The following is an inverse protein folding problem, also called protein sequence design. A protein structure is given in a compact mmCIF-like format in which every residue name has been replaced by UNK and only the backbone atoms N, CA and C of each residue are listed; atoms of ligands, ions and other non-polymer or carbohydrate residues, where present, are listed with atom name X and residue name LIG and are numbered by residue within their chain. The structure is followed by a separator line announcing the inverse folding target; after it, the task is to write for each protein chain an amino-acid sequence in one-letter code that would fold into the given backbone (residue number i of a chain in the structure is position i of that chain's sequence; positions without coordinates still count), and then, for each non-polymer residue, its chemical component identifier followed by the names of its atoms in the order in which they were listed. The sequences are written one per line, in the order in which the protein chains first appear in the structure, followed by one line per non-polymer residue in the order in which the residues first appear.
data_IF_624631380342
#
_entry.id   IF_624631380342
#
_cell.length_a   1.000
_cell.length_b   1.000
_cell.length_c   1.000
_cell.angle_alpha   90.00
_cell.angle_beta   90.00
_cell.angle_gamma   90.00
#
_symmetry.space_group_name_H-M   'P 1'
#
loop_
_entity.id
_entity.type
_entity.pdbx_description
1 polymer ?
#
# COMPACT_ATOMS: atom_id res chain seq x y z
N UNK A 1 8.47 -10.32 -5.43
CA UNK A 1 8.24 -11.59 -6.36
C UNK A 1 8.88 -12.71 -5.37
N UNK A 2 10.04 -12.48 -5.69
CA UNK A 2 10.94 -13.61 -4.88
C UNK A 2 10.67 -13.37 -3.60
N UNK A 3 10.63 -12.60 -3.08
CA UNK A 3 10.28 -13.03 -0.87
C UNK A 3 8.91 -13.80 -0.85
N UNK A 4 7.78 -13.74 -2.15
CA UNK A 4 6.92 -14.61 -2.32
C UNK A 4 6.78 -15.70 -2.11
N UNK A 5 7.76 -15.96 -3.11
CA UNK A 5 7.88 -17.58 -3.90
C UNK A 5 8.57 -17.94 -2.81
N UNK A 6 9.80 -17.65 -2.37
CA UNK A 6 10.09 -18.09 -1.19
C UNK A 6 9.83 -18.39 0.17
N UNK A 7 8.76 -17.36 0.39
CA UNK A 7 7.95 -17.29 1.86
C UNK A 7 7.05 -18.56 1.75
N UNK A 8 6.21 -18.92 0.36
CA UNK A 8 5.23 -19.73 -0.08
C UNK A 8 6.09 -21.11 -0.62
N UNK A 9 7.17 -21.22 -0.69
CA UNK A 9 7.89 -22.47 -1.12
C UNK A 9 7.50 -22.62 -2.51
N UNK A 10 7.49 -21.63 -3.46
CA UNK A 10 6.31 -21.80 -4.92
C UNK A 10 7.30 -22.83 -5.59
N UNK A 11 7.12 -23.74 -6.02
CA UNK A 11 7.42 -25.04 -7.26
C UNK A 11 6.64 -26.04 -7.87
N UNK A 12 6.79 -26.14 -8.81
CA UNK A 12 6.32 -26.82 -9.76
C UNK A 12 5.88 -28.15 -9.06
N UNK A 13 7.09 -28.74 -8.48
CA UNK A 13 7.22 -30.26 -8.03
C UNK A 13 6.37 -30.30 -6.94
N UNK A 14 6.08 -29.19 -6.01
CA UNK A 14 5.37 -29.23 -5.01
C UNK A 14 3.37 -28.78 -5.26
N UNK A 15 3.62 -28.46 -7.06
CA UNK A 15 2.04 -28.62 -7.39
C UNK A 15 1.56 -27.37 -7.33
N UNK A 16 2.65 -26.07 -7.92
CA UNK A 16 2.10 -25.07 -7.78
C UNK A 16 2.15 -24.99 -9.62
N UNK A 17 1.27 -24.26 -10.37
CA UNK A 17 0.78 -24.10 -11.67
C UNK A 17 1.20 -22.43 -11.92
N UNK A 18 1.77 -22.72 -12.97
CA UNK A 18 2.18 -21.22 -13.99
C UNK A 18 1.57 -21.21 -14.90
N UNK A 19 0.19 -19.79 -14.87
CA UNK A 19 -0.49 -19.22 -15.70
C UNK A 19 0.07 -17.74 -16.36
N UNK A 20 0.14 -17.77 -17.42
CA UNK A 20 0.36 -16.10 -17.86
C UNK A 20 -0.67 -15.74 -18.77
N UNK A 21 -1.00 -14.65 -18.13
CA UNK A 21 -2.00 -13.78 -18.95
C UNK A 21 -1.53 -12.76 -19.67
N UNK A 22 -1.88 -11.89 -20.61
CA UNK A 22 -1.53 -10.66 -21.09
C UNK A 22 -0.13 -10.11 -20.62
N UNK A 23 0.73 -11.28 -20.95
CA UNK A 23 2.36 -10.67 -20.44
C UNK A 23 2.64 -10.92 -18.74
N UNK A 24 1.05 -11.26 -17.92
CA UNK A 24 1.83 -11.44 -16.49
C UNK A 24 1.69 -12.14 -16.31
N UNK A 25 2.62 -13.38 -14.95
CA UNK A 25 2.82 -14.14 -14.50
C UNK A 25 1.52 -14.37 -13.04
N UNK A 26 1.06 -15.57 -12.94
CA UNK A 26 0.32 -15.53 -12.23
C UNK A 26 0.92 -17.04 -11.25
N UNK A 27 1.26 -17.20 -10.73
CA UNK A 27 1.26 -19.24 -9.48
C UNK A 27 0.17 -19.23 -9.02
N UNK A 28 -0.42 -20.57 -9.01
CA UNK A 28 -1.62 -21.34 -8.70
C UNK A 28 -1.14 -22.33 -7.61
N UNK A 29 -1.41 -22.22 -6.06
CA UNK A 29 -1.08 -23.29 -5.79
C UNK A 29 -2.13 -23.87 -4.29
N UNK A 30 -1.43 -24.23 -3.58
CA UNK A 30 -1.86 -24.17 -2.07
C UNK A 30 -0.93 -23.74 -1.18
N UNK A 31 -1.44 -23.84 0.22
CA UNK A 31 -0.29 -22.92 1.18
C UNK A 31 -1.36 -22.92 2.64
N UNK A 32 -1.49 -24.23 3.45
CA UNK A 32 -1.51 -23.89 4.62
C UNK A 32 -3.57 -24.36 4.52
N UNK A 33 -3.13 -25.74 3.66
CA UNK A 33 -5.01 -25.50 2.89
C UNK A 33 -5.97 -25.27 2.98
N UNK A 34 -5.24 -23.40 2.16
CA UNK A 34 -6.04 -22.37 1.09
C UNK A 34 -5.42 -22.61 0.20
N UNK A 35 -6.42 -22.27 -1.32
CA UNK A 35 -5.79 -22.18 -2.67
C UNK A 35 -5.08 -20.51 -2.65
N UNK A 36 -4.00 -20.39 -3.13
CA UNK A 36 -3.32 -19.03 -3.58
C UNK A 36 -3.14 -18.86 -5.28
N UNK A 37 -3.70 -17.84 -5.13
CA UNK A 37 -2.59 -17.08 -6.69
C UNK A 37 -1.80 -16.04 -6.23
N UNK A 38 -0.75 -16.23 -6.59
CA UNK A 38 0.68 -15.49 -6.53
C UNK A 38 0.99 -14.52 -7.83
N UNK A 39 0.84 -13.19 -7.56
CA UNK A 39 1.38 -12.51 -9.13
C UNK A 39 2.09 -10.95 -8.42
N UNK A 40 2.78 -10.53 -9.67
CA UNK A 40 3.26 -9.22 -8.43
C UNK A 40 2.28 -7.81 -9.47
N UNK A 41 2.41 -6.77 -8.90
CA UNK A 41 1.57 -5.88 -9.33
C UNK A 41 1.91 -4.98 -10.32
N UNK A 42 3.66 -5.13 -9.79
CA UNK A 42 4.54 -4.07 -11.12
C UNK A 42 4.44 -2.94 -10.46
N UNK A 43 5.38 -1.66 -10.68
CA UNK A 43 5.55 -1.03 -9.86
C UNK A 43 4.25 0.44 -10.56
N UNK A 44 3.95 1.30 -9.76
CA UNK A 44 3.08 1.86 -10.00
C UNK A 44 1.72 1.98 -10.00
N UNK A 45 0.64 2.69 -9.92
CA UNK A 45 -0.85 2.64 -9.39
C UNK A 45 -1.51 2.19 -10.82
N UNK A 46 -1.06 2.45 -12.00
CA UNK A 46 -1.70 2.25 -13.13
C UNK A 46 -1.25 0.42 -13.32
N UNK A 47 -0.11 -0.06 -13.35
CA UNK A 47 0.41 -1.42 -13.19
C UNK A 47 -0.20 -1.73 -12.09
N UNK A 48 -0.51 -1.70 -10.95
CA UNK A 48 -1.19 -2.22 -9.75
C UNK A 48 -2.91 -2.30 -9.75
N UNK A 49 -3.27 -1.21 -10.38
CA UNK A 49 -4.52 -1.49 -10.77
C UNK A 49 -4.85 -2.46 -12.33
N UNK A 50 -4.21 -2.52 -12.91
CA UNK A 50 -4.17 -3.42 -13.75
C UNK A 50 -4.19 -4.77 -13.74
N UNK A 51 -3.48 -5.03 -13.21
CA UNK A 51 -2.58 -6.48 -12.60
C UNK A 51 -3.94 -7.23 -11.37
N UNK A 52 -4.12 -6.09 -10.52
CA UNK A 52 -5.21 -6.95 -10.21
C UNK A 52 -6.47 -7.31 -10.39
N UNK A 53 -7.20 -6.28 -11.39
CA UNK A 53 -8.28 -6.49 -12.18
C UNK A 53 -8.06 -7.62 -12.64
N UNK A 54 -7.01 -7.78 -13.55
CA UNK A 54 -6.79 -8.88 -14.27
C UNK A 54 -6.58 -10.44 -13.30
N UNK A 55 -6.45 -10.08 -12.28
CA UNK A 55 -6.71 -11.07 -11.34
C UNK A 55 -7.83 -11.56 -11.00
N UNK A 56 -8.63 -10.30 -10.56
CA UNK A 56 -10.20 -10.57 -10.55
C UNK A 56 -10.94 -11.09 -11.86
N UNK A 57 -10.75 -10.86 -12.68
CA UNK A 57 -11.35 -10.88 -14.21
C UNK A 57 -11.45 -12.65 -14.23
N UNK A 58 -10.11 -13.56 -13.92
CA UNK A 58 -9.74 -14.61 -14.18
C UNK A 58 -9.50 -15.99 -13.35
N UNK A 59 -9.63 -15.10 -12.03
CA UNK A 59 -9.71 -16.35 -10.64
C UNK A 59 -10.71 -15.64 -9.78
N UNK A 60 -11.03 -16.78 -9.35
CA UNK A 60 -12.36 -16.70 -8.17
C UNK A 60 -11.81 -16.43 -6.78
N UNK A 61 -11.51 -14.85 -6.92
CA UNK A 61 -10.13 -14.43 -5.48
C UNK A 61 -11.47 -13.95 -4.93
N UNK A 62 -11.49 -14.87 -3.57
CA UNK A 62 -12.53 -13.98 -2.31
C UNK A 62 -11.38 -12.72 -1.28
N UNK A 63 -10.66 -12.82 -1.44
CA UNK A 63 -9.43 -11.96 -0.43
C UNK A 63 -7.97 -12.07 -1.16
N UNK A 64 -7.55 -10.39 -0.65
CA UNK A 64 -6.76 -9.75 -1.38
C UNK A 64 -6.00 -9.47 -0.05
N UNK A 65 -4.74 -10.31 -0.21
CA UNK A 65 -3.14 -10.03 1.10
C UNK A 65 -2.26 -9.62 -0.10
N UNK A 66 -1.34 -8.08 0.29
CA UNK A 66 -0.21 -7.45 -0.28
C UNK A 66 0.62 -7.11 0.59
N UNK A 67 1.93 -7.51 0.25
CA UNK A 67 3.14 -7.27 0.27
C UNK A 67 4.06 -6.50 -0.30
N UNK A 68 4.81 -5.78 0.44
CA UNK A 68 5.97 -5.32 -0.34
C UNK A 68 6.77 -4.35 0.59
N UNK A 69 7.35 -3.50 -0.19
CA UNK A 69 8.09 -2.00 0.79
C UNK A 69 7.30 -0.49 0.36
N UNK A 70 8.03 0.17 1.24
CA UNK A 70 7.17 1.26 1.34
C UNK A 70 7.99 2.24 1.94
N UNK A 71 8.50 3.56 1.62
CA UNK A 71 9.11 4.79 3.02
C UNK A 71 8.11 4.74 4.18
N UNK A 72 9.30 5.00 5.10
CA UNK A 72 8.30 5.22 6.20
C UNK A 72 7.99 7.23 6.52
N UNK A 73 6.50 7.35 6.87
CA UNK A 73 6.33 8.75 6.77
C UNK A 73 6.05 9.43 8.93
N UNK A 74 5.89 8.13 9.24
CA UNK A 74 5.38 8.46 10.79
C UNK A 74 7.00 8.68 11.19
N UNK A 75 7.41 9.86 12.01
CA UNK A 75 8.62 9.94 12.54
C UNK A 75 8.85 8.69 13.78
N UNK A 76 8.04 7.91 14.44
CA UNK A 76 8.05 7.20 15.26
C UNK A 76 8.57 5.78 14.56
N UNK A 77 8.60 5.63 13.54
CA UNK A 77 9.02 4.50 12.47
C UNK A 77 10.24 4.32 12.22
N UNK A 78 10.93 2.97 12.20
CA UNK A 78 12.15 2.94 11.41
C UNK A 78 11.91 2.45 10.68
N UNK A 79 13.30 2.05 9.41
CA UNK A 79 13.60 1.50 8.65
C UNK A 79 13.37 -0.55 9.22
N UNK A 80 13.22 -1.15 8.40
CA UNK A 80 12.72 -2.64 9.14
C UNK A 80 11.53 -2.63 9.79
N UNK A 81 10.82 -1.76 10.32
CA UNK A 81 9.41 -1.47 10.52
C UNK A 81 8.50 -2.01 9.74
N UNK A 82 7.58 -2.52 10.28
CA UNK A 82 6.35 -3.46 9.41
C UNK A 82 5.18 -2.05 10.17
N UNK A 83 4.15 -2.05 8.96
CA UNK A 83 2.76 -1.37 9.01
C UNK A 83 1.69 -2.26 8.34
N UNK A 84 0.27 -2.05 8.52
CA UNK A 84 -0.44 -2.74 8.25
C UNK A 84 -2.07 -1.53 8.69
N UNK A 85 -1.85 -0.97 7.64
CA UNK A 85 -2.43 0.41 7.68
C UNK A 85 -4.18 0.19 7.82
N UNK A 86 -5.19 0.71 8.27
CA UNK A 86 -6.08 0.44 8.31
C UNK A 86 -7.38 0.71 6.93
N UNK A 87 -6.78 2.00 6.21
CA UNK A 87 -6.77 2.66 5.20
C UNK A 87 -5.73 3.25 4.26
N UNK A 88 -6.09 3.73 3.09
CA UNK A 88 -5.24 3.74 2.27
C UNK A 88 -5.80 5.01 1.40
N UNK A 89 -5.06 6.20 1.60
CA UNK A 89 -5.23 7.85 0.44
C UNK A 89 -4.44 7.77 -0.22
N UNK A 90 -4.98 8.75 -1.75
CA UNK A 90 -4.16 9.04 -2.95
C UNK A 90 -3.35 10.11 -2.20
N UNK A 91 -2.51 10.84 -1.93
CA UNK A 91 -1.58 12.11 -1.69
C UNK A 91 -1.41 12.98 -2.87
N UNK A 92 -1.64 11.93 -4.61
CA UNK A 92 -1.19 12.58 -5.35
C UNK A 92 -2.67 12.91 -6.29
N UNK A 93 -3.75 12.73 -5.49
CA UNK A 93 -5.09 13.14 -6.34
C UNK A 93 -5.17 14.64 -5.93
N UNK A 94 -5.10 15.64 -7.06
CA UNK A 94 -5.05 16.80 -6.25
C UNK A 94 -5.00 17.65 -7.88
N UNK A 95 -5.50 19.39 -7.42
CA UNK A 95 -5.20 20.64 -8.39
C UNK A 95 -4.09 21.29 -8.02
N UNK A 96 -3.02 21.49 -9.20
CA UNK A 96 -2.47 22.45 -8.84
C UNK A 96 -2.47 23.28 -9.67
N UNK A 97 -2.52 24.63 -8.84
CA UNK A 97 -2.95 26.13 -8.45
C UNK A 97 -2.37 27.06 -8.95
N UNK A 98 -2.40 28.04 -10.19
CA UNK A 98 -1.72 29.25 -9.75
C UNK A 98 -1.53 30.01 -8.26
N UNK A 99 -0.03 30.08 -8.23
CA UNK A 99 -0.23 31.05 -7.19
C UNK A 99 -0.69 32.71 -7.85
N UNK A 100 -1.78 33.37 -6.96
CA UNK A 100 -1.91 34.62 -7.11
C UNK A 100 -0.94 36.32 -6.80
N UNK A 101 -1.08 36.60 -8.46
CA UNK A 101 -0.47 38.00 -8.36
C UNK A 101 -0.10 38.86 -7.51
N UNK A 102 -1.71 39.37 -7.21
CA UNK A 102 -1.78 39.96 -5.98
C UNK A 102 -1.31 39.79 -4.61
N UNK A 103 -1.53 38.74 -4.06
CA UNK A 103 -1.22 38.32 -2.87
C UNK A 103 -0.60 37.16 -3.19
N UNK A 104 1.09 37.11 -2.95
CA UNK A 104 2.23 36.42 -2.27
C UNK A 104 1.66 35.20 -1.57
N UNK A 105 1.99 34.34 -2.12
CA UNK A 105 1.63 33.08 -1.27
C UNK A 105 0.25 32.30 -0.60
N UNK A 106 -0.83 33.06 -1.80
CA UNK A 106 -2.41 32.87 -1.66
C UNK A 106 -2.52 31.90 -3.36
N UNK A 107 -3.54 31.55 -3.51
CA UNK A 107 -3.65 30.78 -4.92
C UNK A 107 -5.08 31.06 -5.67
N UNK A 108 -4.98 31.11 -6.56
CA UNK A 108 -6.09 31.38 -7.49
C UNK A 108 -7.41 29.69 -7.15
N UNK A 109 -7.64 29.43 -6.49
CA UNK A 109 -9.13 28.57 -5.95
C UNK A 109 -9.96 28.40 -6.79
N UNK A 110 -10.08 27.54 -8.19
CA UNK A 110 -11.43 27.54 -8.53
C UNK A 110 -12.61 27.47 -7.25
N UNK A 111 -14.06 27.82 -7.93
CA UNK A 111 -15.24 27.71 -7.38
C UNK A 111 -15.94 26.42 -7.02
N UNK A 112 -15.15 25.66 -8.42
CA UNK A 112 -15.61 24.00 -7.92
C UNK A 112 -14.71 23.05 -6.81
N UNK A 113 -13.61 23.96 -6.72
CA UNK A 113 -12.36 23.05 -5.45
C UNK A 113 -13.11 24.03 -4.58
N UNK A 114 -13.34 23.09 -3.60
CA UNK A 114 -13.55 23.01 -2.27
C UNK A 114 -12.02 22.20 -1.00
N UNK A 115 -11.30 23.05 -0.86
CA UNK A 115 -9.88 22.44 -0.71
C UNK A 115 -10.66 22.39 1.41
N UNK A 116 -10.20 20.50 1.12
CA UNK A 116 -10.66 19.39 2.58
C UNK A 116 -9.37 19.93 3.47
N UNK A 117 -7.82 19.97 2.69
CA UNK A 117 -6.45 19.36 2.96
C UNK A 117 -5.73 20.33 3.14
N UNK A 118 -4.71 20.78 3.89
CA UNK A 118 -3.61 21.65 3.84
C UNK A 118 -2.84 21.54 2.56
N UNK A 119 -2.47 22.38 1.45
CA UNK A 119 -1.58 22.32 0.70
C UNK A 119 -0.53 22.32 1.08
N UNK A 120 0.54 21.30 -0.41
CA UNK A 120 1.94 21.88 -0.45
C UNK A 120 2.55 23.20 -1.14
N UNK A 121 2.47 24.31 -1.28
CA UNK A 121 2.40 24.78 -2.00
C UNK A 121 1.35 24.95 -3.14
N UNK A 122 1.70 24.88 -4.53
CA UNK A 122 0.49 24.68 -5.46
C UNK A 122 -0.25 23.65 -5.74
N UNK A 123 0.18 22.37 -4.37
CA UNK A 123 -0.63 21.46 -4.61
C UNK A 123 -2.01 21.39 -3.81
N UNK A 124 -3.32 20.96 -4.19
CA UNK A 124 -4.14 21.00 -3.35
C UNK A 124 -4.62 19.33 -3.62
N UNK A 125 -4.82 19.02 -2.61
CA UNK A 125 -4.96 17.40 -2.27
C UNK A 125 -6.29 17.19 -2.51
N UNK A 126 -7.44 16.68 -3.15
CA UNK A 126 -8.47 16.15 -2.90
C UNK A 126 -8.90 14.79 -3.34
N UNK A 127 -10.21 14.64 -2.87
CA UNK A 127 -10.93 13.08 -2.69
C UNK A 127 -10.88 12.20 -3.98
N UNK A 128 -11.29 11.13 -3.94
CA UNK A 128 -11.18 10.42 -5.41
C UNK A 128 -12.78 10.31 -5.79
N UNK A 129 -13.26 10.64 -6.69
CA UNK A 129 -14.25 10.12 -7.15
C UNK A 129 -14.96 8.92 -7.89
N UNK A 130 -15.51 8.36 -6.98
CA UNK A 130 -15.47 6.30 -7.42
C UNK A 130 -16.71 5.78 -7.69
N UNK A 131 -17.34 5.33 -8.31
CA UNK A 131 -18.45 4.57 -9.14
C UNK A 131 -18.34 3.48 -8.57
N UNK A 132 -19.55 2.40 -7.69
CA UNK A 132 -19.51 1.07 -7.88
C UNK A 132 -20.80 0.76 -8.45
N UNK A 133 -21.00 -0.80 -9.13
CA UNK A 133 -22.29 -1.42 -9.46
C UNK A 133 -23.28 -0.97 -8.65
N UNK A 134 -24.49 -0.97 -9.20
CA UNK A 134 -25.81 -0.69 -8.41
C UNK A 134 -25.46 0.97 -7.46
N UNK A 135 -24.67 1.57 -8.07
CA UNK A 135 -24.90 3.48 -7.02
C UNK A 135 -25.31 4.09 -8.95
N UNK A 136 -26.01 4.98 -8.11
CA UNK A 136 -26.63 5.86 -8.92
C UNK A 136 -25.42 7.01 -9.59
N UNK A 137 -24.71 7.78 -8.66
CA UNK A 137 -23.85 8.81 -8.82
C UNK A 137 -22.48 8.20 -8.04
N UNK A 138 -21.12 9.15 -8.25
CA UNK A 138 -20.09 9.11 -8.00
C UNK A 138 -19.88 9.51 -6.08
N UNK A 139 -18.95 8.65 -5.69
CA UNK A 139 -19.14 8.83 -4.23
C UNK A 139 -17.59 9.57 -3.72
N UNK A 140 -17.39 10.93 -3.24
CA UNK A 140 -16.32 11.31 -2.94
C UNK A 140 -15.59 10.66 -1.84
N UNK A 141 -14.21 9.67 -2.30
CA UNK A 141 -13.64 8.73 -0.95
C UNK A 141 -12.31 9.48 -1.05
N UNK A 142 -12.33 9.84 0.82
CA UNK A 142 -11.25 10.55 1.11
C UNK A 142 -10.02 8.89 1.56
N UNK A 143 -10.66 7.77 1.46
CA UNK A 143 -9.32 6.44 1.16
C UNK A 143 -10.08 5.61 1.37
N UNK A 144 -9.73 4.47 0.87
CA UNK A 144 -10.03 3.16 0.80
C UNK A 144 -9.94 2.23 1.76
N UNK A 145 -11.02 1.84 2.71
CA UNK A 145 -10.49 0.91 3.82
C UNK A 145 -9.88 -0.53 3.62
N UNK A 146 -9.26 -0.90 4.72
CA UNK A 146 -8.97 -2.42 4.57
C UNK A 146 -10.21 -2.76 5.11
N UNK A 147 -10.11 -4.68 4.86
CA UNK A 147 -11.48 -4.98 5.52
C UNK A 147 -10.87 -5.08 6.73
N UNK A 148 -12.22 -5.14 7.58
CA UNK A 148 -12.17 -5.83 9.43
C UNK A 148 -11.44 -6.62 10.05
N UNK A 149 -12.43 -7.83 8.63
CA UNK A 149 -11.79 -9.38 9.65
C UNK A 149 -10.55 -9.46 9.30
N UNK A 150 -9.63 -9.13 8.35
CA UNK A 150 -8.37 -9.01 7.58
C UNK A 150 -7.75 -8.64 8.51
N UNK A 151 -8.00 -7.25 9.08
CA UNK A 151 -7.28 -6.10 10.43
C UNK A 151 -7.37 -7.12 11.54
N UNK A 152 -8.35 -7.53 11.72
CA UNK A 152 -8.60 -8.07 13.09
C UNK A 152 -7.53 -9.70 13.07
N UNK A 153 -7.65 -10.34 12.23
CA UNK A 153 -6.54 -11.27 11.54
C UNK A 153 -5.49 -11.10 11.98
N UNK A 154 -5.07 -10.04 11.28
CA UNK A 154 -3.54 -9.40 11.49
C UNK A 154 -3.36 -9.21 13.07
N UNK A 155 -4.20 -8.60 13.69
CA UNK A 155 -3.96 -8.18 15.04
C UNK A 155 -4.06 -9.73 16.30
N UNK A 156 -4.52 -10.67 15.66
CA UNK A 156 -4.54 -12.44 16.10
C UNK A 156 -3.16 -12.63 15.64
N UNK A 157 -2.64 -12.62 14.33
CA UNK A 157 -1.47 -13.30 14.10
C UNK A 157 -0.11 -12.47 14.89
N UNK A 158 -0.17 -11.24 15.04
CA UNK A 158 0.63 -10.61 16.01
C UNK A 158 1.67 -11.31 17.05
N UNK A 159 0.83 -11.61 17.68
CA UNK A 159 1.26 -11.93 19.29
C UNK A 159 2.29 -13.30 18.79
N UNK A 160 1.46 -14.42 17.77
CA UNK A 160 2.34 -15.84 17.64
C UNK A 160 3.14 -15.60 16.56
N UNK A 161 3.51 -14.42 15.96
CA UNK A 161 4.97 -13.96 15.02
C UNK A 161 6.02 -14.62 16.08
N UNK A 162 6.96 -15.78 15.53
CA UNK A 162 8.34 -15.19 16.10
C UNK A 162 9.26 -13.32 16.32
N UNK A 163 9.96 -13.33 17.37
CA UNK A 163 10.80 -11.82 16.88
C UNK A 163 11.46 -11.98 15.35
N UNK A 164 11.22 -10.54 14.87
CA UNK A 164 11.66 -10.34 14.01
C UNK A 164 12.80 -9.70 14.06
N UNK A 165 14.19 -9.59 13.37
CA UNK A 165 15.26 -8.70 13.68
C UNK A 165 15.63 -7.97 12.84
N UNK A 166 16.25 -7.02 12.46
CA UNK A 166 16.78 -5.87 11.47
C UNK A 166 17.56 -5.01 11.94
N UNK A 167 18.94 -5.22 11.63
CA UNK A 167 20.26 -4.44 12.12
C UNK A 167 20.41 -4.55 13.91
N UNK A 168 19.93 -5.57 14.56
CA UNK A 168 20.32 -5.74 16.26
C UNK A 168 18.90 -5.13 16.58
N UNK A 169 18.11 -4.51 15.98
CA UNK A 169 16.77 -4.17 16.45
C UNK A 169 15.71 -4.86 16.46
N UNK A 170 14.95 -5.25 17.28
CA UNK A 170 13.63 -5.74 17.18
C UNK A 170 12.18 -5.18 16.17
N UNK A 171 11.82 -5.39 15.10
CA UNK A 171 11.02 -5.13 14.12
C UNK A 171 9.46 -4.28 14.88
N UNK A 172 9.63 -3.23 15.20
CA UNK A 172 7.75 -3.44 15.16
C UNK A 172 7.20 -3.75 14.03
N UNK A 173 5.85 -4.25 14.46
CA UNK A 173 4.69 -4.36 13.59
C UNK A 173 3.48 -3.19 14.12
N UNK A 174 3.11 -2.80 13.57
CA UNK A 174 1.79 -1.65 13.64
C UNK A 174 0.53 -2.16 12.78
N UNK A 175 -0.36 -1.96 13.17
CA UNK A 175 -2.11 -2.20 12.93
C UNK A 175 -2.37 -0.87 12.92
N UNK A 176 -3.33 -0.91 11.79
CA UNK A 176 -4.23 0.63 12.14
C UNK A 176 -3.44 2.05 11.29
N UNK A 177 -3.98 2.92 11.52
CA UNK A 177 -3.92 3.99 11.21
C UNK A 177 -4.15 4.31 9.47
N UNK A 178 -3.21 4.77 8.64
CA UNK A 178 -3.20 5.36 7.03
C UNK A 178 -1.85 5.41 6.47
N UNK A 179 -2.45 4.53 5.32
CA UNK A 179 -1.37 4.39 4.19
C UNK A 179 -1.25 5.24 3.33
N UNK A 180 -0.41 5.71 2.29
CA UNK A 180 -0.92 6.69 1.61
C UNK A 180 0.16 6.49 0.03
N UNK A 181 -0.52 6.39 -1.34
CA UNK A 181 0.29 6.25 -2.75
C UNK A 181 0.08 7.23 -3.49
N UNK A 182 1.27 7.36 -4.46
CA UNK A 182 0.90 8.14 -5.43
C UNK A 182 1.85 7.83 -6.37
N UNK A 183 2.05 8.46 -8.01
CA UNK A 183 2.77 8.05 -8.84
C UNK A 183 4.36 8.92 -8.79
N UNK A 184 4.50 9.03 -7.63
CA UNK A 184 5.95 9.49 -7.23
C UNK A 184 6.33 8.48 -6.15
N UNK A 185 7.95 8.47 -6.96
CA UNK A 185 9.25 7.66 -5.70
C UNK A 185 9.47 9.37 -4.26
N UNK A 186 9.01 9.04 -3.23
CA UNK A 186 8.51 9.93 -2.55
C UNK A 186 10.33 10.17 -1.70
N UNK A 187 11.43 11.28 -2.30
CA UNK A 187 12.80 11.02 -1.19
C UNK A 187 12.73 12.61 -1.13
N UNK A 188 11.90 12.92 -0.40
CA UNK A 188 11.69 14.57 0.04
C UNK A 188 11.26 14.85 1.58
N UNK A 189 12.20 15.47 2.01
CA UNK A 189 12.12 15.63 3.85
C UNK A 189 11.02 16.59 4.38
N UNK A 190 10.29 17.89 3.50
CA UNK A 190 9.62 18.54 3.44
C UNK A 190 8.18 18.29 3.59
N UNK A 191 8.24 17.16 2.38
CA UNK A 191 7.02 16.12 1.74
C UNK A 191 6.36 15.07 2.45
N UNK A 192 7.10 14.64 2.97
CA UNK A 192 7.10 13.97 3.83
C UNK A 192 6.40 13.83 5.46
N UNK A 193 6.79 15.19 5.55
CA UNK A 193 6.41 15.91 6.94
C UNK A 193 4.84 16.30 6.84
N UNK A 194 4.94 16.67 5.77
CA UNK A 194 3.00 17.57 4.97
C UNK A 194 2.50 16.06 4.79
N UNK A 195 2.98 14.84 4.34
CA UNK A 195 1.78 13.90 4.21
C UNK A 195 1.84 13.07 5.48
N UNK A 196 2.40 13.19 6.11
CA UNK A 196 2.38 12.96 7.62
C UNK A 196 1.40 13.81 8.42
N UNK A 197 1.79 15.37 8.36
CA UNK A 197 0.83 16.26 9.26
C UNK A 197 -0.72 16.07 8.39
N UNK A 198 -1.03 15.63 7.23
CA UNK A 198 -2.52 16.12 6.33
C UNK A 198 -2.78 14.95 6.85
N UNK A 199 -2.53 13.41 6.78
CA UNK A 199 -2.87 12.10 6.80
C UNK A 199 -2.92 11.44 7.81
N UNK A 200 -1.62 11.72 8.74
CA UNK A 200 -1.13 11.02 9.96
C UNK A 200 -0.90 9.58 9.00
N UNK A 201 -0.42 10.01 7.95
CA UNK A 201 0.13 8.41 7.28
C UNK A 201 1.36 7.83 8.06
N UNK A 202 1.23 6.56 8.24
CA UNK A 202 2.27 5.77 8.85
C UNK A 202 3.71 5.61 7.54
N UNK A 203 3.38 5.32 6.25
CA UNK A 203 4.25 5.16 4.71
C UNK A 203 3.64 5.53 3.98
N UNK A 204 4.07 5.73 2.85
CA UNK A 204 4.11 6.15 1.09
C UNK A 204 4.34 5.08 0.25
N UNK A 205 3.93 4.56 -0.61
CA UNK A 205 4.31 3.75 -1.80
C UNK A 205 3.62 4.45 -3.12
N UNK A 206 3.64 2.89 -4.47
CA UNK A 206 3.29 3.68 -5.33
C UNK A 206 2.00 2.72 -6.04
N UNK A 207 1.78 2.38 -5.27
CA UNK A 207 0.41 1.09 -5.40
C UNK A 207 -0.89 1.19 -4.41
N UNK A 208 -0.28 0.92 -3.15
CA UNK A 208 -1.19 0.48 -2.22
C UNK A 208 -2.70 1.01 -2.47
N UNK A 209 -2.90 2.23 -2.96
CA UNK A 209 -3.95 2.83 -2.65
C UNK A 209 -4.75 2.55 -3.93
N UNK A 210 -4.14 2.54 -5.27
CA UNK A 210 -4.77 1.68 -6.59
C UNK A 210 -5.29 0.17 -6.18
N UNK A 211 -4.67 -0.89 -5.35
CA UNK A 211 -5.38 -1.69 -4.85
C UNK A 211 -6.49 -1.80 -4.07
N UNK A 212 -6.20 -0.99 -2.85
CA UNK A 212 -7.53 -0.83 -2.23
C UNK A 212 -8.58 -0.22 -2.60
N UNK A 213 -8.27 0.36 -4.01
CA UNK A 213 -9.77 1.42 -4.73
C UNK A 213 -10.15 -0.06 -5.65
N UNK A 214 -9.25 -0.40 -6.32
CA UNK A 214 -9.74 -1.61 -7.04
C UNK A 214 -10.91 -2.91 -6.09
N UNK A 215 -9.91 -3.01 -5.15
CA UNK A 215 -10.24 -3.92 -4.13
C UNK A 215 -12.01 -3.69 -3.39
N UNK A 216 -12.17 -2.50 -3.73
CA UNK A 216 -13.36 -1.53 -3.10
C UNK A 216 -14.36 -1.32 -4.15
N UNK A 217 -14.02 -1.19 -5.26
CA UNK A 217 -15.12 -0.98 -6.24
C UNK A 217 -15.70 -2.65 -6.74
N UNK A 218 -14.46 -3.56 -6.52
CA UNK A 218 -15.12 -4.95 -7.05
C UNK A 218 -15.32 -5.67 -5.49
N UNK A 219 -15.72 -5.19 -4.35
CA UNK A 219 -16.57 -5.63 -3.26
C UNK A 219 -15.31 -6.88 -2.91
N UNK A 220 -14.05 -6.94 -2.73
CA UNK A 220 -13.32 -8.19 -2.47
C UNK A 220 -12.55 -7.49 -1.30
N UNK A 221 -12.55 -8.03 -0.31
CA UNK A 221 -11.68 -7.60 0.62
C UNK A 221 -10.24 -7.38 1.01
N UNK A 222 -9.40 -6.97 1.82
CA UNK A 222 -8.09 -6.55 1.00
C UNK A 222 -7.46 -6.04 2.30
N UNK A 223 -6.19 -6.54 2.39
CA UNK A 223 -5.55 -6.28 3.81
C UNK A 223 -4.05 -5.68 2.88
N UNK A 224 -3.51 -4.49 3.28
CA UNK A 224 -1.90 -4.53 2.82
C UNK A 224 -1.26 -4.23 3.72
N UNK A 225 0.40 -5.21 3.54
CA UNK A 225 1.42 -5.46 4.49
C UNK A 225 2.66 -4.28 3.68
N UNK A 226 3.01 -2.95 4.68
CA UNK A 226 4.35 -2.83 4.06
C UNK A 226 5.30 -2.63 5.06
N UNK A 227 6.83 -3.08 4.62
CA UNK A 227 8.09 -3.25 5.15
C UNK A 227 8.42 -2.13 4.69
N UNK A 228 9.17 -1.29 5.86
CA UNK A 228 9.43 0.90 5.53
C UNK A 228 11.26 -0.03 5.05
N UNK A 229 11.11 0.00 3.89
CA UNK A 229 12.73 0.27 3.37
C UNK A 229 13.61 1.72 3.11
N UNK A 230 12.92 2.49 3.82
CA UNK A 230 13.35 3.81 3.66
C UNK A 230 12.77 4.94 4.27
N UNK A 231 13.05 6.00 4.46
CA UNK A 231 12.11 7.05 5.57
C UNK A 231 11.69 7.75 4.67
N UNK A 232 10.89 7.78 3.02
CA UNK A 232 10.55 8.89 2.01
C UNK A 232 11.70 10.13 2.35
N UNK A 233 12.79 10.18 2.54
CA UNK A 233 13.60 11.31 2.40
C UNK A 233 13.83 11.83 4.22
N UNK A 234 13.15 11.62 5.16
CA UNK A 234 13.59 11.42 6.38
C UNK A 234 14.71 11.03 6.71
N UNK A 235 15.40 10.27 5.85
CA UNK A 235 16.69 9.52 6.72
C UNK A 235 18.19 10.80 6.43
N UNK A 236 19.08 10.47 7.01
CA UNK A 236 20.20 10.81 6.72
C UNK A 236 20.92 10.92 5.68
N UNK A 237 21.92 11.35 4.74
CA UNK A 237 22.13 11.15 3.48
C UNK A 237 21.72 10.13 2.41
N UNK A 238 21.69 9.40 1.45
CA UNK A 238 21.13 8.95 0.89
C UNK A 238 20.03 7.70 0.93
N UNK A 239 18.96 7.63 0.17
CA UNK A 239 18.00 6.21 0.13
C UNK A 239 18.70 5.37 0.35
N UNK A 240 17.98 4.57 1.52
CA UNK A 240 18.95 3.22 1.24
C UNK A 240 18.01 2.31 1.02
N UNK A 241 17.20 2.43 0.37
CA UNK A 241 16.16 1.24 -0.42
C UNK A 241 16.89 0.18 -0.90
N UNK A 242 17.50 0.65 -1.99
CA UNK A 242 18.21 -0.59 -2.48
C UNK A 242 18.81 -2.02 -1.39
N UNK A 243 19.60 -1.35 -0.36
CA UNK A 243 20.32 -2.27 0.51
C UNK A 243 18.90 -2.74 1.54
N UNK A 244 17.88 -2.54 1.78
CA UNK A 244 17.23 -2.78 2.62
C UNK A 244 15.93 -3.42 2.39
N UNK A 245 15.65 -3.60 0.59
CA UNK A 245 14.15 -3.94 0.17
C UNK A 245 14.16 -4.98 0.30
N UNK A 246 15.22 -5.99 0.30
CA UNK A 246 14.91 -7.68 -0.21
C UNK A 246 14.47 -7.72 1.64
N UNK A 247 15.78 -7.78 1.94
CA UNK A 247 15.34 -8.20 4.01
C UNK A 247 14.41 -7.73 4.57
N UNK A 248 13.64 -6.28 3.96
CA UNK A 248 11.96 -5.76 4.13
C UNK A 248 11.16 -6.22 3.89
N UNK A 249 10.76 -6.83 2.76
CA UNK A 249 10.32 -7.61 1.69
C UNK A 249 9.94 -9.01 2.25
N UNK A 250 11.13 -9.80 2.47
CA UNK A 250 11.11 -10.84 3.35
C UNK A 250 10.26 -10.96 4.76
N UNK A 251 10.31 -9.61 5.64
CA UNK A 251 9.71 -9.27 6.88
C UNK A 251 8.22 -8.98 6.89
N UNK A 252 7.64 -8.19 5.51
CA UNK A 252 6.53 -7.90 5.14
C UNK A 252 5.52 -9.05 4.80
N UNK A 253 6.54 -10.21 4.04
CA UNK A 253 5.65 -11.55 3.84
C UNK A 253 5.57 -12.29 4.73
N UNK A 254 6.40 -12.33 6.14
CA UNK A 254 6.26 -13.33 7.38
C UNK A 254 5.42 -12.94 7.63
N UNK A 255 5.14 -11.47 8.36
CA UNK A 255 4.06 -11.22 8.57
C UNK A 255 2.59 -11.57 7.75
N UNK A 256 2.54 -11.51 6.42
CA UNK A 256 1.40 -11.96 5.90
C UNK A 256 0.91 -13.27 5.82
N UNK A 257 1.66 -13.86 5.65
CA UNK A 257 1.96 -15.34 6.40
C UNK A 257 0.92 -15.98 7.56
N UNK A 258 1.27 -15.17 8.50
CA UNK A 258 0.78 -15.02 10.19
C UNK A 258 -0.43 -14.55 9.80
N UNK A 259 -1.10 -13.33 9.12
CA UNK A 259 -2.44 -13.09 8.94
C UNK A 259 -3.12 -14.17 7.82
N UNK A 260 -2.83 -14.96 7.19
CA UNK A 260 -3.24 -15.82 6.59
C UNK A 260 -4.08 -17.57 6.97
N UNK A 261 -2.62 -17.58 8.12
CA UNK A 261 -2.38 -18.42 9.07
C UNK A 261 -4.50 -18.57 9.94
N UNK A 262 -4.27 -16.68 10.31
CA UNK A 262 -5.55 -16.69 11.33
C UNK A 262 -6.96 -16.90 10.55
N UNK A 263 -6.95 -17.06 9.03
CA UNK A 263 -7.83 -17.46 7.96
C UNK A 263 -8.44 -18.19 7.96
#
# INVERSE_FOLDING_TARGET
MTALKEGFGVDPALGWERRVIKGVEFWRGSSGGKELVLFRTGISLVNAAYQLQLALDHFPITHILFAGVAGGTDPALQVGDVVVPSRWAYHGEAAYLNEDPANPGKYLIPDYLKPRYENFGMIFPDDTAVIREGQAAFEDMAAFPADPALLAAAERALPKLPPMVKRGRTVAVQVGGTGVAGQVFLDNARYREWVFRVWQARCVDMESTALAHVAYVNRTPILIIRGLSDLAGGQAGKNPIDENEDAVSMIAVKVLRGVLAEL
#
